data_IF_348242370496
#
_entry.id   IF_348242370496
#
_cell.length_a   1.000
_cell.length_b   1.000
_cell.length_c   1.000
_cell.angle_alpha   90.00
_cell.angle_beta   90.00
_cell.angle_gamma   90.00
#
_symmetry.space_group_name_H-M   'P 1'
#
loop_
_entity.id
_entity.type
_entity.pdbx_description
1 polymer ?
#
# COMPACT_ATOMS: atom_id res chain seq x y z
N UNK A 1 -15.52 1.92 16.42
CA UNK A 1 -16.62 2.19 15.44
C UNK A 1 -17.97 1.90 15.71
N UNK A 2 -18.52 0.64 16.49
CA UNK A 2 -19.77 0.67 16.97
C UNK A 2 -20.56 1.41 17.81
N UNK A 3 -19.47 1.54 18.86
CA UNK A 3 -19.76 2.98 19.84
C UNK A 3 -20.47 4.31 18.73
N UNK A 4 -19.85 4.68 18.03
CA UNK A 4 -19.95 5.54 17.79
C UNK A 4 -21.38 6.03 16.75
N UNK A 5 -22.19 4.77 16.77
CA UNK A 5 -23.66 4.68 16.18
C UNK A 5 -24.69 5.65 17.32
N UNK A 6 -24.91 4.64 18.21
CA UNK A 6 -25.62 5.04 19.50
C UNK A 6 -24.89 6.31 19.92
N UNK A 7 -23.71 6.51 20.47
CA UNK A 7 -23.69 7.98 20.87
C UNK A 7 -23.74 8.89 20.00
N UNK A 8 -24.01 8.91 18.95
CA UNK A 8 -24.24 10.10 18.07
C UNK A 8 -25.83 10.11 17.87
N UNK A 9 -26.22 8.95 17.94
CA UNK A 9 -28.14 8.81 18.43
C UNK A 9 -28.76 9.76 19.36
N UNK A 10 -27.69 9.79 20.69
CA UNK A 10 -27.72 10.30 21.95
C UNK A 10 -27.89 11.53 21.55
N UNK A 11 -26.73 12.08 20.74
CA UNK A 11 -26.47 13.99 20.53
C UNK A 11 -27.83 14.09 19.38
N UNK A 12 -28.87 13.22 19.22
CA UNK A 12 -29.53 13.63 18.33
C UNK A 12 -29.59 14.34 16.65
N UNK A 13 -28.06 12.97 16.22
CA UNK A 13 -28.59 13.35 14.82
C UNK A 13 -28.95 11.72 14.28
N UNK A 14 -29.16 11.69 12.80
CA UNK A 14 -29.92 11.00 12.31
C UNK A 14 -28.37 10.03 11.17
N UNK A 15 -28.44 8.91 11.84
CA UNK A 15 -27.22 8.20 11.49
C UNK A 15 -27.00 7.30 10.81
N UNK A 16 -26.52 7.55 9.75
CA UNK A 16 -26.15 6.93 8.49
C UNK A 16 -24.66 6.33 8.72
N UNK A 17 -25.07 4.92 8.10
CA UNK A 17 -23.45 4.52 7.80
C UNK A 17 -22.98 3.37 6.84
N UNK A 18 -21.63 3.85 6.64
CA UNK A 18 -21.06 2.98 5.27
C UNK A 18 -20.17 2.09 5.45
N UNK A 19 -19.96 1.06 5.16
CA UNK A 19 -19.14 0.57 4.76
C UNK A 19 -18.23 0.42 3.56
N UNK A 20 -17.00 0.44 2.99
CA UNK A 20 -16.35 0.22 2.43
C UNK A 20 -15.38 -0.93 2.60
N UNK A 21 -15.83 -1.41 1.41
CA UNK A 21 -14.83 -2.76 1.28
C UNK A 21 -14.06 -2.47 0.55
N UNK A 22 -12.64 -2.89 0.64
CA UNK A 22 -11.26 -3.03 0.23
C UNK A 22 -11.02 -4.26 -0.20
N UNK A 23 -11.61 -5.32 -0.28
CA UNK A 23 -10.70 -6.86 -0.33
C UNK A 23 -10.60 -7.63 0.64
N UNK A 24 -10.39 -6.81 2.16
CA UNK A 24 -9.55 -7.13 3.01
C UNK A 24 -11.09 -8.85 3.94
N UNK A 25 -11.93 -8.50 3.44
CA UNK A 25 -13.24 -9.36 4.26
C UNK A 25 -14.01 -9.97 3.21
N UNK A 26 -14.89 -10.89 3.90
CA UNK A 26 -15.58 -12.22 3.26
C UNK A 26 -16.92 -11.45 2.94
N UNK A 27 -18.05 -11.72 2.04
CA UNK A 27 -19.63 -11.51 2.04
C UNK A 27 -20.33 -11.83 3.65
N UNK A 28 -19.37 -12.67 3.96
CA UNK A 28 -20.53 -13.26 5.24
C UNK A 28 -19.93 -12.26 6.62
N UNK A 29 -18.62 -11.83 6.48
CA UNK A 29 -18.36 -10.32 7.31
C UNK A 29 -19.22 -9.30 6.92
N UNK A 30 -19.51 -8.90 6.19
CA UNK A 30 -19.86 -7.74 5.36
C UNK A 30 -21.34 -7.89 5.83
N UNK A 31 -22.36 -8.74 5.63
CA UNK A 31 -23.05 -9.19 6.09
C UNK A 31 -22.97 -9.06 8.13
N UNK A 32 -22.79 -9.22 8.82
CA UNK A 32 -22.61 -9.38 9.87
C UNK A 32 -22.31 -7.59 10.02
N UNK A 33 -21.28 -7.45 9.59
CA UNK A 33 -21.42 -5.37 9.56
C UNK A 33 -22.60 -4.67 9.39
N UNK A 34 -23.17 -5.07 8.22
CA UNK A 34 -24.66 -4.71 8.21
C UNK A 34 -25.64 -5.26 9.11
N UNK A 35 -25.63 -6.08 9.80
CA UNK A 35 -26.69 -6.27 10.39
C UNK A 35 -26.30 -5.57 11.59
N UNK A 36 -24.81 -5.71 12.00
CA UNK A 36 -24.56 -5.08 13.51
C UNK A 36 -24.66 -3.16 13.57
N UNK A 37 -24.39 -2.77 12.51
CA UNK A 37 -25.01 -1.51 12.44
C UNK A 37 -26.10 -0.80 12.19
N UNK A 38 -26.98 -1.71 11.87
CA UNK A 38 -28.90 -1.84 11.78
C UNK A 38 -29.19 -1.98 13.64
N UNK A 39 -28.66 -3.06 14.28
CA UNK A 39 -28.74 -3.30 15.50
C UNK A 39 -28.64 -2.29 16.59
N UNK A 40 -27.71 -1.02 15.95
CA UNK A 40 -26.96 -0.48 17.00
C UNK A 40 -27.62 1.10 16.78
N UNK A 41 -28.41 0.90 15.49
CA UNK A 41 -29.84 1.80 15.49
C UNK A 41 -29.48 2.97 14.66
N UNK A 42 -28.54 2.80 13.22
CA UNK A 42 -28.37 3.10 12.26
C UNK A 42 -29.93 2.59 11.40
N UNK A 43 -30.06 4.48 10.94
CA UNK A 43 -31.51 4.88 9.88
C UNK A 43 -30.88 3.80 8.92
N UNK A 44 -29.58 4.00 8.03
CA UNK A 44 -29.52 3.22 6.86
C UNK A 44 -27.87 3.07 6.81
N UNK A 45 -27.60 1.65 6.30
CA UNK A 45 -26.63 1.24 6.12
C UNK A 45 -26.00 0.65 4.74
N UNK A 46 -25.03 1.36 4.20
CA UNK A 46 -24.57 1.01 2.57
C UNK A 46 -23.01 0.04 2.76
N UNK A 47 -23.31 -0.81 2.09
CA UNK A 47 -21.83 -1.50 1.39
C UNK A 47 -21.48 -0.76 0.05
N UNK A 48 -20.48 -0.44 -0.07
CA UNK A 48 -19.61 -0.23 -1.22
C UNK A 48 -18.36 -0.89 -1.43
N UNK A 49 -18.36 -2.05 -2.55
CA UNK A 49 -17.09 -2.35 -2.86
C UNK A 49 -16.16 -1.65 -3.88
N UNK A 50 -14.78 -1.35 -3.27
CA UNK A 50 -13.85 -0.36 -4.27
C UNK A 50 -12.76 -1.01 -4.77
N UNK A 51 -12.52 -2.40 -4.75
CA UNK A 51 -11.63 -2.99 -5.33
C UNK A 51 -10.56 -2.66 -6.58
N UNK A 52 -12.12 -2.77 -7.17
CA UNK A 52 -11.26 -2.27 -8.68
C UNK A 52 -10.98 -0.63 -8.49
N UNK A 53 -11.15 0.07 -7.77
CA UNK A 53 -10.80 1.44 -7.54
C UNK A 53 -9.50 1.69 -6.75
N UNK A 54 -9.12 0.44 -6.25
CA UNK A 54 -7.62 0.26 -5.14
C UNK A 54 -7.10 -0.17 -5.92
N UNK A 55 -7.49 -0.89 -6.92
CA UNK A 55 -6.61 -1.43 -8.36
C UNK A 55 -5.97 -0.50 -8.75
N UNK A 56 -7.08 -0.01 -9.65
CA UNK A 56 -5.98 1.46 -10.29
C UNK A 56 -5.97 3.34 -10.10
N UNK A 57 -6.43 3.66 -9.21
CA UNK A 57 -6.10 4.37 -8.45
C UNK A 57 -5.05 4.69 -7.43
N UNK A 58 -4.93 3.21 -7.11
CA UNK A 58 -3.59 3.31 -5.50
C UNK A 58 -2.64 2.08 -6.25
N UNK A 59 -2.97 1.13 -6.02
CA UNK A 59 -2.16 0.11 -6.79
C UNK A 59 -0.97 -0.31 -7.38
N UNK A 60 -1.84 0.06 -9.00
CA UNK A 60 -1.40 0.66 -10.04
C UNK A 60 -0.38 2.25 -10.26
N UNK A 61 -0.09 3.21 -9.94
CA UNK A 61 0.35 3.96 -9.27
C UNK A 61 1.78 3.16 -8.67
N UNK A 62 1.62 3.11 -7.59
CA UNK A 62 2.56 2.28 -6.89
C UNK A 62 3.42 1.62 -7.38
N UNK A 63 2.96 0.41 -8.25
CA UNK A 63 3.67 -0.49 -9.11
C UNK A 63 4.62 0.40 -10.27
N UNK A 64 3.90 1.38 -10.68
CA UNK A 64 4.52 2.04 -11.31
C UNK A 64 5.75 2.73 -11.04
N UNK A 65 5.52 3.79 -9.54
CA UNK A 65 6.63 4.46 -8.72
C UNK A 65 8.07 3.29 -8.63
N UNK A 66 7.31 2.08 -8.53
CA UNK A 66 8.71 0.74 -8.13
C UNK A 66 8.72 1.33 -6.77
N UNK A 67 8.78 2.58 -5.80
CA UNK A 67 8.83 2.80 -4.57
C UNK A 67 8.29 2.40 -3.60
N UNK A 68 9.20 1.90 -2.16
CA UNK A 68 8.27 1.77 -1.03
C UNK A 68 8.80 3.28 -0.18
N UNK A 69 7.63 3.51 0.58
CA UNK A 69 7.51 4.46 1.56
C UNK A 69 8.93 4.11 2.70
N UNK A 70 9.96 4.32 3.08
CA UNK A 70 11.30 4.16 3.51
C UNK A 70 12.01 3.04 3.20
N UNK A 71 11.85 2.84 1.53
CA UNK A 71 12.41 2.24 1.07
C UNK A 71 12.14 0.72 1.47
N UNK A 72 11.04 0.49 2.57
CA UNK A 72 10.31 -0.85 2.91
C UNK A 72 8.59 -0.83 3.40
N UNK A 73 7.80 -0.01 2.70
CA UNK A 73 6.59 0.06 3.25
C UNK A 73 5.30 0.40 1.78
N UNK A 74 4.75 -0.95 1.76
CA UNK A 74 4.15 -0.57 0.09
C UNK A 74 2.68 0.20 0.69
N UNK A 75 2.33 1.12 1.51
CA UNK A 75 1.89 1.97 1.85
C UNK A 75 0.31 1.61 1.52
N UNK A 76 -0.31 0.19 2.34
CA UNK A 76 -1.08 -0.62 2.84
C UNK A 76 -2.18 0.24 3.44
N UNK A 77 -2.01 1.49 3.92
CA UNK A 77 -2.94 2.34 4.41
C UNK A 77 -3.78 3.09 3.64
N UNK A 78 -3.11 3.29 2.05
CA UNK A 78 -3.98 3.99 1.56
C UNK A 78 -5.52 3.91 0.90
N UNK A 79 -5.95 2.98 1.04
CA UNK A 79 -7.10 2.45 0.94
C UNK A 79 -8.36 3.27 1.86
N UNK A 80 -8.03 4.18 2.78
CA UNK A 80 -8.89 5.56 3.65
C UNK A 80 -8.89 6.16 2.87
N UNK A 81 -8.22 6.69 1.50
CA UNK A 81 -8.81 7.48 0.66
C UNK A 81 -9.52 7.43 -0.05
N UNK A 82 -9.67 6.19 -0.11
CA UNK A 82 -11.26 5.31 -0.81
C UNK A 82 -12.55 5.49 0.02
N UNK A 83 -11.60 4.89 1.33
CA UNK A 83 -12.96 5.18 1.86
C UNK A 83 -13.43 6.77 2.18
N UNK A 84 -12.71 7.35 2.37
CA UNK A 84 -13.11 9.36 2.67
C UNK A 84 -13.83 9.40 1.24
N UNK A 85 -13.29 9.31 -0.17
CA UNK A 85 -14.08 9.44 -1.73
C UNK A 85 -15.42 8.87 -1.59
N UNK A 86 -15.79 7.91 -0.95
CA UNK A 86 -17.08 7.03 -0.92
C UNK A 86 -18.22 7.43 0.30
N UNK A 87 -17.47 8.47 1.60
CA UNK A 87 -18.15 8.95 2.36
C UNK A 87 -18.30 10.47 2.35
N UNK A 88 -17.68 10.79 1.17
CA UNK A 88 -17.71 12.65 0.52
C UNK A 88 -19.35 12.22 -0.43
N UNK A 89 -18.60 10.93 -1.63
CA UNK A 89 -20.20 10.49 -2.25
C UNK A 89 -21.85 11.12 -1.65
N UNK A 90 -21.66 9.32 -0.54
CA UNK A 90 -22.96 9.66 0.29
C UNK A 90 -23.65 11.03 1.03
N UNK A 91 -22.15 11.65 1.86
CA UNK A 91 -22.82 13.13 1.85
C UNK A 91 -23.30 14.16 1.24
N UNK A 92 -22.87 13.79 0.01
CA UNK A 92 -23.34 15.10 -1.26
C UNK A 92 -24.90 14.27 -1.51
N UNK A 93 -24.95 13.11 -1.37
CA UNK A 93 -26.13 12.11 -1.83
C UNK A 93 -27.34 12.97 -0.80
N UNK A 94 -26.54 12.74 0.74
CA UNK A 94 -28.01 13.08 1.31
C UNK A 94 -27.90 14.34 2.03
N UNK A 95 -27.49 15.53 1.15
CA UNK A 95 -26.86 16.85 1.70
C UNK A 95 -26.66 17.13 2.73
N UNK A 96 -26.24 16.73 3.32
CA UNK A 96 -25.28 17.13 4.84
C UNK A 96 -23.72 17.29 4.51
N UNK A 97 -23.34 17.71 5.05
CA UNK A 97 -22.14 18.42 5.57
C UNK A 97 -21.35 17.33 6.97
N UNK A 98 -22.08 16.71 7.74
CA UNK A 98 -21.37 16.33 8.94
C UNK A 98 -21.33 14.83 8.66
N UNK A 99 -19.75 14.33 8.85
CA UNK A 99 -19.06 13.13 8.45
C UNK A 99 -18.55 13.04 10.18
N UNK A 100 -18.84 11.17 10.64
CA UNK A 100 -17.65 11.41 11.01
C UNK A 100 -17.65 10.15 11.17
N UNK A 101 -16.32 10.00 12.01
CA UNK A 101 -15.33 8.54 12.23
C UNK A 101 -14.75 8.40 13.30
N UNK A 102 -14.44 7.31 13.56
CA UNK A 102 -13.76 6.75 14.98
C UNK A 102 -12.43 6.40 15.30
N UNK A 103 -11.64 7.07 14.83
CA UNK A 103 -10.01 7.25 14.34
C UNK A 103 -9.64 7.95 16.10
N UNK A 104 -9.04 7.72 16.57
CA UNK A 104 -8.29 8.15 17.51
C UNK A 104 -7.15 9.06 17.11
N UNK A 105 -7.12 9.68 18.78
CA UNK A 105 -6.06 11.22 18.26
C UNK A 105 -4.99 10.72 18.30
N UNK A 106 -3.87 9.19 18.06
CA UNK A 106 -3.05 8.63 18.37
C UNK A 106 -2.32 8.40 17.19
N UNK A 107 -3.32 8.16 16.27
CA UNK A 107 -2.69 7.11 14.90
C UNK A 107 -2.58 7.83 13.67
N UNK A 108 -1.84 7.59 12.62
CA UNK A 108 -1.53 8.02 11.43
C UNK A 108 -3.30 8.30 10.62
N UNK A 109 -3.93 7.34 10.70
CA UNK A 109 -5.17 7.35 10.34
C UNK A 109 -6.07 8.57 10.26
N UNK A 110 -6.35 9.29 11.27
CA UNK A 110 -7.15 10.32 11.85
C UNK A 110 -6.50 12.03 10.72
N UNK A 111 -5.22 11.98 10.65
CA UNK A 111 -4.58 11.97 9.54
C UNK A 111 -4.86 12.55 8.47
N UNK A 112 -5.20 11.24 7.75
CA UNK A 112 -5.31 10.66 6.17
C UNK A 112 -6.66 11.32 6.11
N UNK A 113 -7.57 10.77 7.17
CA UNK A 113 -8.68 11.18 7.05
C UNK A 113 -9.18 12.55 7.28
N UNK A 114 -8.70 13.51 8.14
CA UNK A 114 -8.93 14.62 7.70
C UNK A 114 -8.36 15.04 6.92
N UNK A 115 -7.41 15.10 6.89
CA UNK A 115 -6.86 16.12 5.58
C UNK A 115 -7.77 15.51 3.68
N UNK A 116 -7.95 14.37 3.76
CA UNK A 116 -8.79 14.14 2.81
C UNK A 116 -10.30 14.61 2.79
N UNK A 117 -10.66 14.54 3.65
CA UNK A 117 -12.25 14.89 3.89
C UNK A 117 -12.12 16.92 3.91
N UNK A 118 -10.86 17.44 4.32
CA UNK A 118 -10.73 18.84 4.24
C UNK A 118 -10.19 19.03 2.73
N UNK A 119 -9.81 18.49 1.97
CA UNK A 119 -9.62 18.61 0.68
C UNK A 119 -10.55 18.52 -0.28
N UNK A 120 -12.06 17.80 0.19
CA UNK A 120 -12.91 18.13 -0.61
C UNK A 120 -14.09 18.78 -0.21
N UNK A 121 -13.57 20.23 0.55
CA UNK A 121 -14.47 21.54 0.93
C UNK A 121 -14.87 21.36 2.76
N UNK A 122 -15.58 22.01 2.63
CA UNK A 122 -16.04 22.32 4.06
C UNK A 122 -16.79 21.14 4.67
N UNK A 123 -16.41 20.56 5.36
CA UNK A 123 -17.14 19.12 6.08
C UNK A 123 -17.21 19.31 7.63
N UNK A 124 -17.88 19.50 8.46
CA UNK A 124 -18.13 19.27 10.09
C UNK A 124 -17.73 18.05 9.88
N UNK A 125 -16.04 17.60 10.93
CA UNK A 125 -15.59 16.33 10.99
C UNK A 125 -15.99 16.36 12.50
N UNK A 126 -16.69 15.01 12.68
CA UNK A 126 -16.96 14.59 14.46
C UNK A 126 -16.14 13.45 14.51
N UNK A 127 -16.08 13.08 15.46
CA UNK A 127 -14.68 12.39 16.12
C UNK A 127 -14.95 12.12 17.61
N UNK A 128 -16.23 11.12 17.74
CA UNK A 128 -16.95 10.43 19.11
C UNK A 128 -15.49 9.98 20.07
N UNK A 129 -14.74 8.94 19.16
CA UNK A 129 -13.31 9.00 20.06
C UNK A 129 -12.13 10.10 20.67
N UNK A 130 -12.18 10.44 19.79
CA UNK A 130 -11.31 12.12 20.50
C UNK A 130 -11.85 12.79 21.76
N UNK A 131 -13.26 12.51 21.48
CA UNK A 131 -13.92 12.91 22.38
C UNK A 131 -13.79 12.48 24.10
N UNK A 132 -13.72 10.85 23.73
CA UNK A 132 -13.52 10.16 24.91
C UNK A 132 -12.72 10.04 25.54
N UNK A 133 -11.34 10.40 24.55
CA UNK A 133 -9.97 10.08 25.05
C UNK A 133 -9.62 11.62 26.13
N UNK A 134 -10.53 12.79 26.18
CA UNK A 134 -10.56 13.80 26.97
C UNK A 134 -11.26 13.32 28.29
N UNK A 135 -11.91 12.41 28.43
CA UNK A 135 -12.42 11.60 29.61
C UNK A 135 -11.97 10.81 30.08
N UNK A 136 -11.37 9.89 29.63
CA UNK A 136 -10.39 8.66 29.80
C UNK A 136 -9.32 8.08 29.02
N UNK A 137 -8.23 7.84 29.79
CA UNK A 137 -6.75 7.02 29.27
C UNK A 137 -7.73 5.71 28.74
N UNK A 138 -8.74 4.83 28.82
CA UNK A 138 -8.82 3.30 28.84
C UNK A 138 -10.06 3.61 27.56
N UNK A 139 -10.02 3.86 26.21
CA UNK A 139 -11.07 4.56 25.62
C UNK A 139 -11.90 3.31 24.95
N UNK A 140 -11.17 2.12 25.38
CA UNK A 140 -11.99 0.92 25.15
C UNK A 140 -12.65 0.65 25.65
N UNK A 141 -12.11 0.19 27.52
CA UNK A 141 -13.05 -0.08 28.46
C UNK A 141 -14.09 0.88 28.70
N UNK A 142 -14.43 1.72 28.38
CA UNK A 142 -15.17 3.06 28.25
C UNK A 142 -16.62 2.39 27.13
N UNK A 143 -15.92 2.45 25.96
CA UNK A 143 -16.92 1.72 24.60
C UNK A 143 -17.51 0.87 24.89
N UNK A 144 -16.79 -0.30 25.63
CA UNK A 144 -17.37 -2.00 26.08
C UNK A 144 -18.50 -1.71 27.01
N UNK A 145 -18.48 -0.59 27.89
CA UNK A 145 -18.85 -0.81 29.08
C UNK A 145 -20.33 0.41 28.87
N UNK A 146 -20.57 1.61 28.14
CA UNK A 146 -21.80 2.26 27.47
C UNK A 146 -21.99 1.64 26.68
N UNK A 147 -22.18 0.65 25.46
CA UNK A 147 -22.61 -0.66 24.69
C UNK A 147 -23.35 -1.66 25.76
N UNK A 148 -22.69 -1.68 26.70
CA UNK A 148 -23.08 -3.06 27.61
C UNK A 148 -24.53 -1.84 28.58
N UNK A 149 -23.98 -0.83 28.96
CA UNK A 149 -25.29 0.14 29.39
C UNK A 149 -26.24 0.38 28.80
N UNK A 150 -26.13 0.26 27.15
CA UNK A 150 -27.35 0.75 26.40
C UNK A 150 -28.26 -0.75 25.75
N UNK A 151 -27.54 -1.86 26.36
CA UNK A 151 -27.93 -3.64 26.13
C UNK A 151 -27.11 -3.98 25.21
N UNK A 152 -26.86 -3.44 24.14
CA UNK A 152 -25.72 -3.81 23.30
C UNK A 152 -24.84 -4.90 23.81
N UNK A 153 -25.21 -6.12 22.94
CA UNK A 153 -23.97 -7.28 22.84
C UNK A 153 -22.62 -6.93 22.76
N UNK A 154 -21.73 -6.66 23.53
CA UNK A 154 -20.22 -6.70 22.89
C UNK A 154 -19.80 -7.98 23.01
N UNK A 155 -18.65 -8.34 21.72
CA UNK A 155 -18.30 -9.28 21.49
C UNK A 155 -17.43 -9.36 22.61
N UNK A 156 -17.23 -10.69 23.04
CA UNK A 156 -15.79 -10.94 24.45
C UNK A 156 -14.26 -10.93 24.00
N UNK A 157 -14.52 -10.69 22.87
CA UNK A 157 -13.19 -11.02 21.81
C UNK A 157 -11.93 -9.99 21.75
N UNK A 158 -11.52 -9.83 23.12
CA UNK A 158 -10.16 -9.33 23.20
C UNK A 158 -9.04 -9.49 22.05
N UNK A 159 -9.55 -9.23 20.90
CA UNK A 159 -8.38 -9.42 20.41
C UNK A 159 -6.92 -9.06 20.64
N UNK A 160 -6.11 -9.47 19.97
CA UNK A 160 -5.02 -9.60 20.80
C UNK A 160 -3.63 -8.73 19.72
N UNK A 161 -4.60 -8.66 18.49
CA UNK A 161 -3.95 -7.44 17.76
C UNK A 161 -4.96 -6.60 17.00
N UNK A 162 -4.48 -5.33 16.57
CA UNK A 162 -5.50 -4.91 15.84
C UNK A 162 -4.81 -5.09 14.56
N UNK A 163 -5.89 -5.99 13.57
CA UNK A 163 -5.28 -6.21 11.97
C UNK A 163 -6.26 -5.21 11.23
N UNK A 164 -5.62 -4.97 10.02
CA UNK A 164 -6.03 -3.89 9.29
C UNK A 164 -5.54 -4.58 7.73
N UNK A 165 -6.54 -5.20 7.11
CA UNK A 165 -6.33 -5.91 6.16
C UNK A 165 -7.53 -5.83 4.88
N UNK A 166 -6.65 -5.40 3.28
CA UNK A 166 -7.53 -4.75 2.38
C UNK A 166 -7.05 -6.00 1.16
N UNK A 167 -7.10 -5.41 0.16
CA UNK A 167 -6.53 -6.55 -1.21
C UNK A 167 -5.56 -6.25 -1.42
N UNK A 168 -4.64 -5.07 -0.74
CA UNK A 168 -3.17 -4.99 -1.03
C UNK A 168 -2.40 -5.86 0.41
N UNK A 169 -2.81 -6.22 1.10
CA UNK A 169 -2.70 -7.36 1.49
C UNK A 169 -2.45 -6.86 3.97
N UNK A 170 -2.08 -6.83 5.02
CA UNK A 170 -2.49 -6.69 6.04
C UNK A 170 -1.63 -6.12 6.82
N UNK A 171 -1.57 -5.08 7.85
CA UNK A 171 -0.85 -4.46 8.66
C UNK A 171 -1.29 -4.63 10.26
N UNK A 172 -0.60 -5.41 10.95
CA UNK A 172 -1.42 -5.89 12.31
C UNK A 172 0.36 -5.06 13.25
N UNK A 173 -0.62 -4.79 14.11
CA UNK A 173 -0.49 -3.97 15.48
C UNK A 173 -0.80 -4.50 16.57
N UNK A 174 0.06 -3.94 17.77
CA UNK A 174 -0.64 -4.46 19.25
C UNK A 174 0.18 -5.72 19.87
N UNK A 175 -0.09 -5.82 21.46
CA UNK A 175 0.67 -6.66 22.39
C UNK A 175 1.83 -6.88 22.18
N UNK A 176 3.06 -7.86 21.67
CA UNK A 176 4.37 -7.61 21.74
C UNK A 176 5.13 -6.91 20.92
N UNK A 177 4.39 -6.74 19.79
CA UNK A 177 4.85 -5.74 18.84
C UNK A 177 5.02 -4.04 18.74
N UNK A 178 4.44 -3.69 19.63
CA UNK A 178 4.14 -2.11 20.45
C UNK A 178 5.21 -1.78 21.26
N UNK A 179 5.70 -3.19 22.34
CA UNK A 179 6.68 -2.78 23.31
C UNK A 179 7.87 -3.82 22.48
N UNK A 180 8.06 -3.62 21.31
CA UNK A 180 9.31 -3.79 20.76
C UNK A 180 9.76 -5.50 20.66
N UNK A 181 9.38 -6.34 21.13
CA UNK A 181 9.29 -7.58 20.94
C UNK A 181 9.33 -8.34 19.95
N UNK A 182 9.88 -9.50 19.89
CA UNK A 182 9.50 -10.24 18.88
C UNK A 182 8.35 -10.98 17.86
N UNK A 183 7.75 -10.64 17.19
CA UNK A 183 6.50 -10.93 16.56
C UNK A 183 6.26 -12.36 16.45
N UNK A 184 4.89 -12.62 17.45
CA UNK A 184 4.71 -13.80 17.80
C UNK A 184 4.28 -14.44 16.30
N UNK A 185 4.10 -15.77 15.84
CA UNK A 185 3.34 -16.42 15.00
C UNK A 185 1.92 -16.04 14.87
N UNK A 186 1.19 -15.71 15.62
CA UNK A 186 0.07 -15.56 15.40
C UNK A 186 -0.32 -13.67 15.01
N UNK A 187 0.83 -13.14 14.59
CA UNK A 187 0.79 -11.68 14.21
C UNK A 187 0.87 -11.71 13.01
N UNK A 188 1.05 -12.66 11.68
CA UNK A 188 1.04 -12.99 10.71
C UNK A 188 -0.13 -13.81 10.21
N UNK A 189 -1.22 -13.25 9.06
CA UNK A 189 -2.26 -13.32 8.95
C UNK A 189 -2.22 -14.03 7.48
N UNK A 190 -1.29 -13.54 6.57
CA UNK A 190 -1.59 -13.81 4.70
C UNK A 190 -0.49 -15.13 4.39
N UNK A 191 0.54 -15.00 5.33
CA UNK A 191 1.70 -15.78 5.26
C UNK A 191 1.95 -16.72 5.93
N UNK A 192 2.33 -18.07 5.47
CA UNK A 192 2.32 -19.57 6.18
C UNK A 192 3.69 -19.44 6.71
N UNK A 193 3.63 -20.44 8.29
CA UNK A 193 4.77 -20.38 8.76
C UNK A 193 6.07 -21.15 7.84
N UNK A 194 7.16 -20.56 8.32
CA UNK A 194 8.55 -21.06 8.00
C UNK A 194 8.66 -23.21 7.50
N UNK A 195 8.05 -23.49 8.66
CA UNK A 195 7.82 -25.54 8.50
C UNK A 195 6.95 -25.37 7.29
N UNK A 196 5.95 -24.39 6.99
CA UNK A 196 4.67 -24.48 5.87
C UNK A 196 5.26 -24.53 4.89
N UNK A 197 6.06 -23.50 4.09
CA UNK A 197 6.90 -23.49 3.08
C UNK A 197 6.79 -24.39 2.13
N UNK A 198 6.41 -24.21 0.65
CA UNK A 198 6.67 -25.21 -0.10
C UNK A 198 8.23 -25.40 -0.22
N UNK A 199 8.53 -26.93 -0.27
CA UNK A 199 9.96 -27.32 -0.19
C UNK A 199 10.77 -27.23 -2.16
N UNK A 200 9.92 -26.96 -3.05
CA UNK A 200 10.05 -27.03 -4.36
C UNK A 200 9.62 -25.46 -4.78
N UNK A 201 10.70 -24.95 -5.36
CA UNK A 201 10.34 -23.64 -5.77
C UNK A 201 9.46 -23.41 -6.60
N UNK A 202 8.90 -22.48 -7.11
CA UNK A 202 7.59 -22.44 -8.17
C UNK A 202 7.79 -21.16 -9.34
N UNK A 203 7.91 -21.75 -10.57
CA UNK A 203 7.81 -20.68 -11.75
C UNK A 203 6.72 -19.53 -11.68
N UNK A 204 6.69 -18.65 -12.36
CA UNK A 204 5.47 -18.21 -12.93
C UNK A 204 6.04 -17.13 -13.79
N UNK A 205 5.06 -16.72 -14.82
CA UNK A 205 5.59 -16.26 -16.16
C UNK A 205 4.13 -14.75 -15.53
N UNK A 206 4.69 -13.53 -15.91
CA UNK A 206 3.51 -12.15 -15.51
C UNK A 206 3.81 -11.15 -16.90
N UNK A 207 2.86 -11.13 -17.58
CA UNK A 207 3.06 -9.82 -18.69
C UNK A 207 2.66 -8.92 -18.52
N UNK A 208 3.12 -8.05 -19.14
CA UNK A 208 2.91 -6.40 -18.78
C UNK A 208 2.59 -5.78 -20.17
N UNK A 209 1.25 -5.00 -20.58
CA UNK A 209 1.47 -4.14 -21.62
C UNK A 209 1.10 -2.44 -21.03
N UNK A 210 2.11 -1.86 -21.53
CA UNK A 210 2.43 -0.39 -21.05
C UNK A 210 2.00 -0.16 -19.33
N UNK A 211 3.00 -0.99 -18.47
CA UNK A 211 3.06 -1.33 -17.28
C UNK A 211 1.72 -1.66 -16.69
N UNK A 212 0.86 -2.08 -17.49
CA UNK A 212 -0.67 -2.29 -16.79
C UNK A 212 -0.34 -4.30 -17.17
N UNK A 213 -0.32 -4.72 -15.73
CA UNK A 213 -0.46 -6.89 -15.83
C UNK A 213 -1.79 -6.96 -16.52
N UNK A 214 -1.88 -8.06 -17.64
CA UNK A 214 -2.48 -8.04 -18.44
C UNK A 214 -2.67 -9.66 -18.41
N UNK A 215 -1.60 -10.65 -18.04
CA UNK A 215 -1.71 -11.85 -18.13
C UNK A 215 -0.83 -12.72 -16.80
N UNK A 216 -1.31 -13.51 -16.55
CA UNK A 216 -0.63 -14.95 -15.38
C UNK A 216 -0.41 -16.32 -15.96
N UNK A 217 0.90 -16.59 -16.57
CA UNK A 217 0.96 -18.22 -17.09
C UNK A 217 0.28 -18.31 -17.71
N UNK A 218 -0.09 -17.15 -19.01
CA UNK A 218 -0.65 -17.11 -20.54
C UNK A 218 -2.18 -17.24 -20.43
N UNK A 219 -2.74 -16.88 -19.37
CA UNK A 219 -4.13 -17.25 -18.58
C UNK A 219 -4.19 -15.32 -18.34
N UNK A 220 -5.39 -14.84 -19.56
CA UNK A 220 -5.94 -13.24 -18.92
C UNK A 220 -6.74 -12.99 -17.73
N UNK A 221 -5.69 -12.11 -16.70
CA UNK A 221 -6.19 -12.21 -15.42
C UNK A 221 -5.52 -10.48 -15.35
N UNK A 222 -6.24 -9.74 -14.62
CA UNK A 222 -5.89 -8.47 -14.10
C UNK A 222 -7.31 -7.97 -12.80
N UNK A 223 -6.42 -7.19 -12.27
CA UNK A 223 -6.77 -6.20 -11.53
C UNK A 223 -6.88 -6.99 -9.64
N UNK A 224 -8.19 -7.17 -9.60
CA UNK A 224 -8.23 -7.79 -7.79
C UNK A 224 -7.91 -9.04 -8.02
N UNK A 225 -8.49 -10.29 -8.63
CA UNK A 225 -9.00 -11.18 -9.06
C UNK A 225 -7.19 -11.60 -8.49
N UNK A 226 -6.16 -11.07 -9.99
CA UNK A 226 -4.95 -11.52 -9.99
C UNK A 226 -4.44 -11.50 -8.54
N UNK A 227 -4.61 -10.35 -7.85
CA UNK A 227 -3.92 -9.66 -6.40
C UNK A 227 -3.88 -10.39 -5.31
N UNK A 228 -5.35 -11.69 -5.21
CA UNK A 228 -6.03 -11.88 -4.85
C UNK A 228 -4.49 -13.87 -4.91
N UNK A 229 -4.75 -13.89 -6.23
CA UNK A 229 -4.03 -15.36 -6.29
C UNK A 229 -2.28 -14.82 -6.00
N UNK A 230 -1.86 -13.92 -6.15
CA UNK A 230 -0.45 -13.66 -6.38
C UNK A 230 -0.25 -13.52 -4.34
N UNK A 231 -1.24 -13.42 -4.04
CA UNK A 231 -1.71 -12.91 -2.34
C UNK A 231 -1.19 -14.84 -1.87
N UNK A 232 -2.54 -15.29 -2.44
CA UNK A 232 -2.35 -16.84 -2.18
C UNK A 232 -1.10 -17.49 -2.20
N UNK A 233 -0.51 -17.26 -3.60
CA UNK A 233 0.99 -18.11 -3.71
C UNK A 233 2.06 -17.71 -2.84
N UNK A 234 2.29 -16.00 -2.58
CA UNK A 234 3.11 -15.23 -2.12
C UNK A 234 3.03 -15.60 -0.68
N UNK A 235 2.11 -15.89 0.04
CA UNK A 235 1.76 -15.81 1.13
C UNK A 235 2.19 -17.32 1.01
N UNK A 236 1.89 -18.06 0.97
CA UNK A 236 2.55 -19.71 0.87
C UNK A 236 3.83 -20.04 0.81
N UNK A 237 4.86 -19.05 0.16
CA UNK A 237 6.10 -18.99 0.47
C UNK A 237 6.55 -17.48 1.22
N UNK A 238 5.93 -17.16 2.17
CA UNK A 238 6.23 -16.17 3.15
C UNK A 238 7.14 -14.77 3.09
N UNK A 239 6.42 -14.54 1.14
CA UNK A 239 7.00 -13.24 0.71
C UNK A 239 6.40 -12.65 1.08
N UNK A 240 7.05 -11.44 1.20
CA UNK A 240 6.18 -9.82 1.00
C UNK A 240 5.62 -9.74 3.09
N UNK A 241 6.31 -10.76 3.68
CA UNK A 241 6.12 -10.40 5.19
C UNK A 241 7.30 -9.12 5.69
N UNK A 242 7.02 -8.33 7.06
CA UNK A 242 8.16 -7.67 7.47
C UNK A 242 8.01 -6.65 8.61
N UNK A 243 8.76 -6.42 9.78
CA UNK A 243 8.50 -5.86 10.72
C UNK A 243 9.07 -4.13 10.26
N UNK A 244 8.20 -3.10 10.58
CA UNK A 244 8.25 -1.75 10.10
C UNK A 244 8.48 -0.86 11.24
N UNK A 245 9.53 -0.53 11.49
CA UNK A 245 9.11 0.55 12.50
C UNK A 245 9.78 1.97 11.45
N UNK A 246 9.06 3.22 11.96
CA UNK A 246 8.87 4.18 11.73
C UNK A 246 8.23 5.02 12.56
N UNK A 247 8.58 7.04 12.09
CA UNK A 247 8.05 7.94 12.70
C UNK A 247 6.33 7.46 12.39
N UNK A 248 5.75 7.54 13.34
CA UNK A 248 4.13 8.08 12.43
C UNK A 248 3.91 9.85 12.33
N UNK A 249 2.88 9.78 11.29
CA UNK A 249 2.91 11.53 11.00
C UNK A 249 2.97 12.47 11.88
N UNK A 250 2.73 12.21 12.89
CA UNK A 250 2.42 13.05 14.23
C UNK A 250 3.89 12.41 15.19
N UNK A 251 4.72 12.52 14.43
CA UNK A 251 5.98 12.68 15.31
C UNK A 251 6.31 11.32 16.08
N UNK A 252 5.69 10.15 16.53
CA UNK A 252 6.44 8.83 17.76
C UNK A 252 6.71 7.98 16.65
N UNK A 253 7.17 7.57 17.41
CA UNK A 253 7.88 6.13 17.30
C UNK A 253 7.29 4.68 17.07
N UNK A 254 6.68 4.61 16.07
CA UNK A 254 5.52 3.33 16.21
C UNK A 254 6.13 1.99 15.09
N UNK A 255 5.86 0.75 15.18
CA UNK A 255 6.21 -0.40 15.21
C UNK A 255 5.14 -1.04 14.48
N UNK A 256 4.94 -2.06 13.39
CA UNK A 256 3.78 -3.04 13.18
C UNK A 256 4.30 -3.66 12.20
N UNK A 257 3.96 -4.63 12.06
CA UNK A 257 4.40 -5.76 11.19
C UNK A 257 3.31 -6.12 9.86
N UNK A 258 3.75 -6.20 8.72
CA UNK A 258 2.76 -5.98 7.43
C UNK A 258 3.13 -6.95 6.62
N UNK A 259 2.40 -7.64 5.83
CA UNK A 259 1.88 -8.76 4.63
C UNK A 259 1.73 -7.72 3.55
N UNK A 260 2.38 -7.88 2.47
CA UNK A 260 2.21 -7.93 1.04
C UNK A 260 2.40 -8.81 -0.41
N UNK A 261 2.21 -10.09 0.10
CA UNK A 261 2.83 -11.07 -0.75
C UNK A 261 2.99 -10.69 -2.10
N UNK A 262 1.93 -10.27 -3.19
CA UNK A 262 1.32 -9.63 -4.43
C UNK A 262 1.97 -8.63 -4.68
N UNK A 263 2.11 -7.30 -3.88
CA UNK A 263 2.55 -6.67 -4.38
C UNK A 263 4.13 -6.96 -4.23
N UNK A 264 4.79 -7.86 -4.01
CA UNK A 264 6.25 -7.78 -3.89
C UNK A 264 6.54 -8.39 -4.79
N UNK A 265 5.28 -9.73 -5.34
CA UNK A 265 5.93 -10.30 -6.88
C UNK A 265 5.67 -9.19 -7.41
N UNK A 266 4.49 -8.52 -7.73
CA UNK A 266 4.13 -7.48 -8.71
C UNK A 266 5.59 -6.60 -9.18
N UNK A 267 5.81 -5.73 -7.70
CA UNK A 267 7.36 -5.30 -7.75
C UNK A 267 8.26 -5.25 -8.16
N UNK A 268 8.47 -6.55 -7.85
CA UNK A 268 9.91 -7.56 -8.33
C UNK A 268 9.74 -7.74 -9.79
N UNK A 269 8.58 -8.48 -10.82
CA UNK A 269 7.99 -8.77 -12.08
C UNK A 269 8.82 -7.47 -12.94
N UNK A 270 7.86 -5.85 -12.37
CA UNK A 270 7.61 -4.45 -13.14
C UNK A 270 8.84 -3.73 -13.32
N UNK A 271 9.82 -4.16 -11.63
CA UNK A 271 11.05 -3.40 -11.66
C UNK A 271 12.11 -4.10 -12.96
N UNK A 272 12.35 -5.79 -12.94
CA UNK A 272 12.61 -6.16 -14.28
C UNK A 272 12.55 -6.03 -15.56
N UNK A 273 11.42 -5.76 -15.66
CA UNK A 273 11.18 -5.20 -16.88
C UNK A 273 11.56 -3.96 -17.06
N UNK A 274 11.17 -2.86 -16.50
CA UNK A 274 11.61 -1.48 -16.67
C UNK A 274 13.02 -1.25 -16.82
N UNK A 275 14.77 -1.91 -16.15
CA UNK A 275 15.52 -1.94 -16.38
C UNK A 275 15.84 -2.82 -17.37
N UNK A 276 14.86 -3.60 -18.32
CA UNK A 276 15.11 -4.02 -19.18
C UNK A 276 14.80 -3.17 -21.02
N UNK A 277 14.05 -2.17 -20.46
CA UNK A 277 13.03 -1.18 -21.39
C UNK A 277 12.92 0.32 -21.46
N UNK A 278 13.79 0.76 -20.21
CA UNK A 278 14.33 2.34 -19.92
C UNK A 278 15.94 2.45 -19.92
N UNK A 279 15.88 3.74 -20.29
CA UNK A 279 17.51 4.31 -19.98
C UNK A 279 17.69 4.59 -18.69
N UNK A 280 18.98 4.27 -18.51
CA UNK A 280 19.38 4.78 -17.03
C UNK A 280 19.13 5.92 -16.45
N UNK A 281 18.88 7.00 -17.28
CA UNK A 281 18.57 8.17 -17.30
C UNK A 281 17.10 8.58 -16.46
N UNK A 282 16.35 7.36 -17.31
CA UNK A 282 14.96 7.65 -16.45
C UNK A 282 14.72 6.60 -15.82
N UNK A 283 15.64 5.29 -15.40
CA UNK A 283 15.47 4.57 -14.11
C UNK A 283 15.39 5.27 -13.05
N UNK A 284 16.54 6.36 -13.31
CA UNK A 284 17.59 7.20 -11.81
C UNK A 284 16.16 8.02 -11.38
N UNK A 285 15.50 8.70 -12.30
CA UNK A 285 15.18 10.00 -12.30
C UNK A 285 13.53 9.33 -11.56
N UNK A 286 13.11 8.55 -12.27
CA UNK A 286 11.74 7.69 -11.69
C UNK A 286 11.51 7.35 -10.28
N UNK A 287 12.78 7.07 -9.51
CA UNK A 287 12.84 6.28 -8.13
C UNK A 287 12.75 7.76 -7.52
N UNK A 288 13.27 8.68 -8.05
CA UNK A 288 13.12 10.10 -7.23
C UNK A 288 11.48 11.04 -7.51
N UNK A 289 10.99 10.82 -8.45
CA UNK A 289 9.53 10.38 -8.54
C UNK A 289 8.60 9.47 -7.81
N UNK A 290 8.88 8.64 -7.92
CA UNK A 290 8.13 7.82 -7.01
C UNK A 290 8.26 7.38 -5.40
N UNK A 291 9.50 8.08 -5.33
CA UNK A 291 9.50 8.12 -3.58
C UNK A 291 8.30 9.48 -3.17
N UNK A 292 8.67 10.60 -4.06
CA UNK A 292 7.93 11.39 -3.72
C UNK A 292 6.37 11.06 -3.47
N UNK A 293 6.00 10.58 -4.47
CA UNK A 293 4.32 9.81 -4.79
C UNK A 293 4.15 9.10 -3.79
N UNK A 294 4.74 7.86 -2.94
CA UNK A 294 4.79 7.13 -1.39
C UNK A 294 4.86 7.93 -0.32
N UNK A 295 5.73 9.03 -0.59
CA UNK A 295 5.71 10.15 0.30
C UNK A 295 4.25 10.79 0.86
N UNK A 296 3.88 11.31 -0.24
CA UNK A 296 2.76 12.15 -0.23
C UNK A 296 1.21 11.49 0.20
N UNK A 297 1.19 10.03 -0.22
CA UNK A 297 0.28 9.00 -0.13
C UNK A 297 0.85 8.50 1.08
N UNK A 298 1.56 7.67 1.54
CA UNK A 298 1.75 7.70 3.20
C UNK A 298 1.74 8.65 4.28
N UNK A 299 1.87 10.24 4.26
CA UNK A 299 1.59 11.49 4.84
C UNK A 299 0.07 11.55 5.05
N UNK A 300 -0.93 11.37 4.00
CA UNK A 300 -1.90 12.01 4.15
C UNK A 300 -2.22 12.87 3.06
N UNK A 301 -1.38 12.95 1.56
CA UNK A 301 -1.66 14.41 1.16
C UNK A 301 -1.93 13.69 -0.15
N UNK A 302 -2.42 12.72 -0.27
CA UNK A 302 -3.18 11.83 -1.48
C UNK A 302 -3.92 12.54 -2.66
N UNK A 303 -5.01 13.65 -2.11
CA UNK A 303 -5.74 14.75 -2.67
C UNK A 303 -4.67 16.14 -3.26
N UNK A 304 -3.28 16.10 -2.79
CA UNK A 304 -2.59 16.82 -3.38
C UNK A 304 -2.43 17.24 -5.01
N UNK A 305 -2.21 18.13 -5.48
CA UNK A 305 -1.95 18.52 -6.99
C UNK A 305 -1.25 17.90 -7.28
N UNK A 306 0.53 17.68 -6.47
CA UNK A 306 1.53 17.12 -7.06
C UNK A 306 1.92 15.96 -7.07
N UNK A 307 0.52 14.82 -6.51
CA UNK A 307 0.42 13.78 -6.58
C UNK A 307 0.34 13.50 -7.62
N UNK A 308 -0.53 13.82 -8.41
CA UNK A 308 -1.54 14.19 -9.97
C UNK A 308 -0.54 14.01 -11.01
N UNK A 309 0.51 15.64 -10.30
CA UNK A 309 1.87 15.76 -11.95
C UNK A 309 2.30 14.30 -11.77
N UNK A 310 3.13 14.01 -10.58
CA UNK A 310 3.92 12.74 -10.02
C UNK A 310 3.28 11.49 -10.97
N UNK A 311 1.85 11.16 -10.81
CA UNK A 311 1.09 10.38 -11.62
C UNK A 311 1.29 10.28 -13.39
N UNK A 312 1.16 11.36 -13.84
CA UNK A 312 1.19 11.75 -14.72
C UNK A 312 2.48 11.45 -15.45
N UNK A 313 3.77 11.45 -15.01
CA UNK A 313 5.10 11.10 -14.96
C UNK A 313 5.10 9.88 -15.25
N UNK A 314 4.67 9.22 -14.33
CA UNK A 314 5.06 7.49 -13.86
C UNK A 314 3.96 6.97 -14.88
N UNK A 315 2.77 7.00 -15.41
CA UNK A 315 2.11 6.68 -16.23
C UNK A 315 2.96 7.18 -17.81
N UNK A 316 3.36 8.33 -18.11
CA UNK A 316 4.07 8.12 -19.32
C UNK A 316 5.27 7.41 -19.90
N UNK A 317 5.88 7.44 -18.15
CA UNK A 317 6.98 6.15 -18.38
C UNK A 317 7.03 4.70 -18.88
N UNK A 318 5.77 4.73 -18.92
CA UNK A 318 5.39 2.67 -19.10
C UNK A 318 4.77 2.73 -20.69
N UNK A 319 4.82 3.65 -21.62
CA UNK A 319 4.38 3.58 -23.13
C UNK A 319 4.97 2.17 -23.23
N UNK A 320 6.27 2.34 -23.19
CA UNK A 320 7.67 1.08 -23.59
C UNK A 320 7.50 -0.57 -22.54
N UNK A 321 7.15 -0.16 -21.50
CA UNK A 321 6.95 -1.29 -20.29
C UNK A 321 6.23 -2.40 -20.85
N UNK A 322 6.48 -3.09 -22.06
CA UNK A 322 5.46 -4.07 -22.16
C UNK A 322 6.60 -5.30 -22.55
N UNK A 323 6.15 -6.40 -22.19
CA UNK A 323 6.81 -7.32 -21.94
C UNK A 323 6.40 -8.92 -21.25
N UNK A 324 6.95 -10.32 -20.96
CA UNK A 324 6.72 -11.37 -20.33
C UNK A 324 8.33 -11.17 -19.28
N UNK A 325 7.83 -11.31 -17.88
CA UNK A 325 8.98 -11.48 -17.40
C UNK A 325 8.98 -12.91 -16.24
N UNK A 326 9.67 -13.68 -16.60
CA UNK A 326 9.83 -14.91 -15.85
C UNK A 326 10.17 -14.42 -14.34
N UNK A 327 9.29 -14.88 -13.17
CA UNK A 327 9.62 -15.18 -11.81
C UNK A 327 9.88 -16.22 -11.10
N UNK A 328 10.43 -16.72 -10.32
CA UNK A 328 10.77 -17.72 -9.31
C UNK A 328 10.54 -17.35 -7.84
N UNK A 329 9.74 -18.00 -7.38
CA UNK A 329 9.06 -17.82 -5.84
C UNK A 329 9.97 -19.52 -5.26
N UNK A 330 10.92 -18.66 -4.05
CA UNK A 330 11.27 -19.73 -3.38
C UNK A 330 11.09 -18.63 -1.44
N UNK A 331 11.29 -20.20 -0.17
CA UNK A 331 10.92 -19.66 1.01
C UNK A 331 11.31 -17.97 1.13
N UNK A 332 10.58 -17.24 1.01
CA UNK A 332 10.81 -15.72 1.59
C UNK A 332 11.08 -14.70 0.26
N UNK A 333 11.47 -15.31 -0.58
CA UNK A 333 12.00 -15.25 -1.82
C UNK A 333 11.46 -14.98 -2.73
N UNK A 334 11.32 -13.72 -3.86
CA UNK A 334 11.10 -13.44 -4.93
C UNK A 334 12.08 -13.31 -5.99
N UNK A 335 12.41 -13.70 -6.61
CA UNK A 335 13.36 -13.28 -8.35
C UNK A 335 12.91 -13.34 -9.66
N UNK A 336 13.02 -12.11 -9.98
CA UNK A 336 12.89 -12.10 -11.81
C UNK A 336 14.02 -12.77 -12.55
N UNK A 337 13.74 -13.95 -13.07
CA UNK A 337 15.01 -14.69 -13.70
C UNK A 337 15.06 -14.30 -15.32
N UNK A 338 14.13 -14.06 -16.23
CA UNK A 338 13.97 -13.66 -17.15
C UNK A 338 13.41 -12.72 -17.65
N UNK A 339 13.19 -11.88 -18.76
CA UNK A 339 12.34 -10.91 -19.50
C UNK A 339 12.50 -11.29 -20.69
N UNK A 340 11.32 -11.12 -21.35
CA UNK A 340 11.37 -10.91 -22.87
C UNK A 340 10.40 -10.03 -23.35
N UNK A 341 11.16 -8.62 -23.82
CA UNK A 341 10.13 -8.11 -24.69
C UNK A 341 10.82 -7.58 -26.43
N UNK A 342 10.30 -6.95 -26.99
CA UNK A 342 10.74 -6.63 -28.23
C UNK A 342 11.61 -4.64 -27.66
N UNK A 343 11.20 -4.25 -26.56
CA UNK A 343 11.52 -3.15 -26.52
C UNK A 343 13.04 -3.01 -25.17
N UNK A 344 13.65 -4.27 -25.28
CA UNK A 344 14.98 -4.55 -24.52
C UNK A 344 15.79 -3.83 -25.44
N UNK A 345 16.05 -2.30 -24.76
CA UNK A 345 17.51 -1.80 -25.09
C UNK A 345 18.98 -2.72 -24.98
N UNK A 346 19.01 -3.39 -26.21
CA UNK A 346 19.97 -4.20 -26.35
C UNK A 346 20.46 -3.96 -27.74
N UNK A 347 21.69 -3.53 -27.78
CA UNK A 347 22.89 -3.15 -28.53
C UNK A 347 22.65 -4.42 -29.78
N UNK A 348 22.13 -4.38 -31.34
CA UNK A 348 22.60 -5.42 -32.05
C UNK A 348 23.54 -5.77 -32.73
N UNK A 349 25.30 -4.95 -32.56
CA UNK A 349 26.07 -4.91 -32.58
C UNK A 349 27.14 -4.46 -31.63
N UNK A 350 26.36 -4.81 -29.79
CA UNK A 350 27.23 -4.54 -29.14
C UNK A 350 26.66 -5.65 -27.99
N UNK A 351 28.11 -6.46 -27.40
CA UNK A 351 27.97 -7.40 -26.27
C UNK A 351 28.36 -7.11 -25.51
N UNK A 352 27.91 -6.94 -24.08
CA UNK A 352 28.87 -6.73 -23.22
C UNK A 352 29.67 -7.29 -22.35
N UNK A 353 30.64 -6.73 -22.34
CA UNK A 353 32.27 -6.96 -22.33
C UNK A 353 33.08 -8.02 -23.34
N UNK A 354 32.47 -8.23 -24.55
CA UNK A 354 32.70 -9.45 -25.71
C UNK A 354 32.98 -8.32 -26.90
N UNK A 355 32.02 -7.56 -27.46
CA UNK A 355 32.31 -6.46 -28.81
C UNK A 355 31.52 -5.38 -27.69
N UNK A 356 32.12 -4.11 -29.03
CA UNK A 356 31.97 -3.10 -28.73
C UNK A 356 31.40 -2.35 -30.39
N UNK A 357 30.98 -1.42 -30.52
CA UNK A 357 31.08 -0.38 -31.40
C UNK A 357 31.80 0.72 -31.68
N UNK A 358 32.32 0.79 -30.73
CA UNK A 358 33.99 1.93 -30.65
C UNK A 358 35.35 1.69 -30.39
N UNK A 359 35.84 2.25 -30.73
CA UNK A 359 37.18 1.96 -30.53
C UNK A 359 38.17 2.25 -29.71
N UNK A 360 39.33 1.97 -29.51
CA UNK A 360 40.35 2.31 -28.18
C UNK A 360 40.06 3.63 -28.36
N UNK A 361 40.49 4.08 -28.90
CA UNK A 361 40.67 5.81 -28.59
C UNK A 361 39.33 6.72 -28.29
N UNK A 362 38.73 6.28 -28.95
CA UNK A 362 36.98 6.61 -28.42
C UNK A 362 36.69 6.49 -27.28
N UNK A 363 37.08 5.09 -26.73
CA UNK A 363 36.82 4.58 -24.93
C UNK A 363 38.16 5.48 -24.42
N UNK A 364 39.36 5.65 -24.61
CA UNK A 364 40.01 6.35 -23.45
C UNK A 364 39.72 7.76 -23.24
N UNK A 365 39.39 8.41 -25.13
CA UNK A 365 38.96 10.08 -24.88
C UNK A 365 37.68 10.07 -24.00
N UNK A 366 36.79 9.36 -23.91
CA UNK A 366 35.63 9.42 -22.85
C UNK A 366 36.17 9.24 -20.96
N UNK A 367 36.70 8.36 -21.56
CA UNK A 367 37.27 8.14 -19.75
C UNK A 367 38.23 9.41 -19.12
N UNK A 368 38.87 10.12 -20.38
CA UNK A 368 39.57 11.22 -19.97
C UNK A 368 39.07 12.50 -19.45
N UNK A 369 37.41 12.49 -20.46
CA UNK A 369 36.82 13.54 -20.42
C UNK A 369 35.86 13.54 -19.03
N UNK A 370 35.38 12.15 -18.81
CA UNK A 370 34.36 12.16 -18.20
C UNK A 370 34.70 12.05 -16.17
N UNK A 371 36.10 11.79 -16.35
CA UNK A 371 37.30 11.96 -15.02
C UNK A 371 37.87 13.27 -14.95
N UNK A 372 37.91 14.14 -15.77
CA UNK A 372 38.71 15.02 -15.38
C UNK A 372 38.65 15.56 -14.12
N UNK A 373 37.32 16.22 -14.06
CA UNK A 373 36.89 17.17 -12.34
C UNK A 373 37.46 16.08 -11.55
N UNK A 374 37.78 14.98 -11.55
CA UNK A 374 38.15 13.79 -10.39
C UNK A 374 39.31 13.39 -10.12
N UNK A 375 40.29 13.47 -11.26
CA UNK A 375 41.37 13.59 -11.36
C UNK A 375 42.27 14.97 -11.04
N UNK A 376 41.44 16.34 -11.27
CA UNK A 376 41.88 17.70 -10.96
C UNK A 376 41.89 17.54 -9.28
N UNK A 377 40.85 16.91 -8.64
CA UNK A 377 40.74 17.10 -7.54
C UNK A 377 41.70 16.21 -6.36
N UNK A 378 41.86 15.02 -6.85
CA UNK A 378 42.88 14.18 -6.75
C UNK A 378 44.22 14.57 -6.81
N UNK A 379 44.71 14.95 -8.00
CA UNK A 379 46.02 16.05 -8.12
C UNK A 379 46.51 16.82 -7.14
N UNK A 380 45.19 17.79 -6.67
CA UNK A 380 44.85 18.94 -6.31
C UNK A 380 45.34 18.36 -4.42
N UNK A 381 45.17 17.37 -3.73
CA UNK A 381 44.67 16.65 -2.67
C UNK A 381 45.58 15.42 -2.36
N UNK A 382 45.77 14.58 -3.11
CA UNK A 382 46.81 13.68 -2.94
C UNK A 382 48.25 14.14 -3.47
N UNK A 383 48.62 14.61 -3.78
CA UNK A 383 50.49 14.79 -4.11
C UNK A 383 50.97 14.77 -3.09
N UNK A 384 52.04 14.17 -3.15
CA UNK A 384 52.89 13.50 -1.84
C UNK A 384 53.98 13.89 -2.16
#
# INVERSE_FOLDING_TARGET
TSFCIPYLLEQNYEVHTLFVNTGGISAKEERAITKRAMELGAKKHLNINVEKSLWSEILAPLIYSGALYQNKYPVLCSDRYLIVKESIKLCQKLKTKNIAHGCTGMGNDQVRFDLSIRAHGSFNIITPIREIQNITKNVRAYEEDYLKAKGFKVPSLHKKYSVNENLMGATISGSEIDVWDEPSKESFVLCKQPHQYPKKPKSMKIKFSKGKVVALNGNKIYGPDLLRDLNNIGGSFGIGRSVFASDTIIGLKGRFVFEAPGISILMSAHRALEESVLTDNQNTFKRAVGQEWVNLVYRGFFFEPLRENLESFLVDSQKNVTGEVLINLSPGKVEALAVQSKNILKSPEGAYAQSATWSEAESKGFIKLIGQSTSTWASIHYKK
#
